data_IF_622267796842
#
_entry.id   IF_622267796842
#
_cell.length_a   1.000
_cell.length_b   1.000
_cell.length_c   1.000
_cell.angle_alpha   90.00
_cell.angle_beta   90.00
_cell.angle_gamma   90.00
#
_symmetry.space_group_name_H-M   'P 1'
#
loop_
_entity.id
_entity.type
_entity.pdbx_description
1 polymer ?
#
# COMPACT_ATOMS: atom_id res chain seq x y z
N UNK A 1 -10.66 11.05 -22.66
CA UNK A 1 -10.19 10.49 -21.67
C UNK A 1 -10.22 8.74 -21.86
N UNK A 2 -8.99 8.66 -21.32
CA UNK A 2 -8.20 7.58 -21.71
C UNK A 2 -8.88 6.31 -21.05
N UNK A 3 -9.11 4.91 -21.21
CA UNK A 3 -9.66 3.97 -20.35
C UNK A 3 -8.01 3.40 -20.55
N UNK A 4 -7.25 3.45 -20.04
CA UNK A 4 -5.69 3.29 -20.24
C UNK A 4 -5.61 2.28 -18.65
N UNK A 5 -5.54 1.40 -18.90
CA UNK A 5 -4.96 0.02 -17.95
C UNK A 5 -4.00 0.43 -17.26
N UNK A 6 -3.74 0.31 -15.74
CA UNK A 6 -2.64 0.37 -15.22
C UNK A 6 -1.54 -0.46 -15.58
N UNK A 7 -0.47 -0.43 -15.23
CA UNK A 7 0.65 -1.76 -15.37
C UNK A 7 0.63 -2.88 -14.54
N UNK A 8 -0.27 -2.57 -13.09
CA UNK A 8 -0.84 -3.36 -12.86
C UNK A 8 -1.91 -4.13 -12.85
N UNK A 9 -2.92 -3.49 -13.65
CA UNK A 9 -4.42 -4.18 -14.42
C UNK A 9 -3.66 -5.15 -15.21
N UNK A 10 -2.50 -4.82 -16.10
CA UNK A 10 -1.85 -5.32 -16.96
C UNK A 10 -1.41 -6.77 -16.45
N UNK A 11 -0.34 -6.65 -15.20
CA UNK A 11 0.60 -7.77 -14.54
C UNK A 11 -0.71 -8.68 -13.99
N UNK A 12 -2.05 -8.15 -13.60
CA UNK A 12 -2.99 -9.28 -13.13
C UNK A 12 -3.82 -9.84 -14.04
N UNK A 13 -3.62 -9.34 -15.67
CA UNK A 13 -4.26 -9.98 -16.48
C UNK A 13 -3.42 -10.90 -17.11
N UNK A 14 -2.21 -10.92 -16.62
CA UNK A 14 -1.40 -11.80 -17.13
C UNK A 14 -0.26 -11.26 -17.82
N UNK A 15 -0.49 -9.70 -18.86
CA UNK A 15 0.49 -8.98 -19.65
C UNK A 15 1.65 -9.04 -19.73
N UNK A 16 2.06 -8.79 -18.92
CA UNK A 16 3.50 -8.96 -17.97
C UNK A 16 3.75 -9.93 -16.99
N UNK A 17 5.08 -10.48 -17.15
CA UNK A 17 5.68 -11.83 -15.99
C UNK A 17 5.87 -10.82 -14.50
N UNK A 18 5.46 -11.36 -13.99
CA UNK A 18 5.59 -10.93 -12.09
C UNK A 18 6.18 -12.62 -11.26
N UNK A 19 6.26 -12.12 -9.95
CA UNK A 19 6.84 -12.83 -8.92
C UNK A 19 5.38 -12.81 -8.23
N UNK A 20 4.78 -13.45 -8.66
CA UNK A 20 3.34 -13.72 -7.64
C UNK A 20 3.31 -14.34 -6.38
N UNK A 21 3.29 -13.45 -5.46
CA UNK A 21 2.98 -13.79 -4.10
C UNK A 21 1.88 -14.73 -3.68
N UNK A 22 0.49 -13.59 -3.97
CA UNK A 22 -0.68 -13.93 -3.45
C UNK A 22 -2.05 -13.68 -4.29
N UNK A 23 -3.29 -14.36 -4.42
CA UNK A 23 -4.14 -13.82 -5.49
C UNK A 23 -5.41 -14.24 -4.99
N UNK A 24 -6.75 -13.49 -4.69
CA UNK A 24 -8.18 -14.43 -4.51
C UNK A 24 -8.86 -13.22 -5.47
N UNK A 25 -10.14 -13.33 -4.99
CA UNK A 25 -10.94 -12.65 -5.98
C UNK A 25 -10.68 -11.35 -6.17
N UNK A 26 -10.44 -10.16 -4.99
CA UNK A 26 -10.26 -9.19 -4.95
C UNK A 26 -8.72 -8.55 -4.81
N UNK A 27 -7.45 -9.24 -4.68
CA UNK A 27 -6.57 -9.03 -4.19
C UNK A 27 -5.53 -9.85 -4.99
N UNK A 28 -4.36 -9.17 -5.17
CA UNK A 28 -3.55 -9.45 -5.97
C UNK A 28 -2.12 -9.20 -5.79
N UNK A 29 -0.92 -10.05 -5.44
CA UNK A 29 0.67 -9.66 -4.79
C UNK A 29 1.87 -10.31 -5.33
N UNK A 30 2.71 -9.51 -5.33
CA UNK A 30 3.59 -9.78 -5.97
C UNK A 30 4.96 -9.11 -5.56
N UNK A 31 6.08 -9.62 -5.90
CA UNK A 31 7.42 -8.92 -5.52
C UNK A 31 7.87 -7.59 -6.43
N UNK A 32 8.36 -6.63 -5.38
CA UNK A 32 8.75 -5.25 -6.57
C UNK A 32 9.92 -5.77 -7.01
N UNK A 33 10.15 -5.71 -8.20
CA UNK A 33 11.09 -6.09 -8.70
C UNK A 33 12.51 -5.01 -8.76
N UNK A 34 12.44 -3.52 -7.85
CA UNK A 34 13.28 -2.83 -7.97
C UNK A 34 12.93 -2.79 -6.16
N UNK A 35 13.32 -3.57 -5.65
CA UNK A 35 12.86 -3.70 -4.13
C UNK A 35 13.98 -2.62 -3.32
N UNK A 36 13.61 -2.23 -2.03
CA UNK A 36 14.12 -1.55 -0.96
C UNK A 36 14.54 -1.86 -0.08
N UNK A 37 14.45 -3.68 0.28
CA UNK A 37 14.56 -4.29 0.95
C UNK A 37 14.28 -5.95 0.16
N UNK A 38 15.07 -6.85 0.68
CA UNK A 38 15.08 -8.32 0.38
C UNK A 38 13.97 -8.27 0.94
N UNK A 39 12.60 -9.16 -0.45
CA UNK A 39 11.58 -9.49 0.51
C UNK A 39 10.15 -8.39 0.13
N UNK A 40 10.33 -7.14 -0.33
CA UNK A 40 9.68 -6.26 -0.68
C UNK A 40 8.83 -6.46 -1.52
N UNK A 41 7.15 -6.39 -1.27
CA UNK A 41 6.12 -6.84 -1.64
C UNK A 41 5.32 -5.56 -1.99
N UNK A 42 4.56 -6.08 -3.23
CA UNK A 42 3.34 -5.07 -3.50
C UNK A 42 1.95 -6.09 -2.96
N UNK A 43 0.89 -5.14 -2.66
CA UNK A 43 -0.51 -6.08 -2.47
C UNK A 43 -1.01 -4.74 -3.37
N UNK A 44 -2.13 -4.90 -4.51
CA UNK A 44 -2.84 -4.27 -4.86
C UNK A 44 -4.42 -4.86 -5.22
N UNK A 45 -5.27 -3.91 -4.62
CA UNK A 45 -6.54 -4.62 -5.36
C UNK A 45 -7.05 -4.74 -6.90
N UNK A 46 -7.77 -5.59 -7.45
CA UNK A 46 -8.49 -6.57 -8.47
C UNK A 46 -9.07 -5.42 -9.12
N UNK A 47 -9.78 -4.33 -8.18
CA UNK A 47 -10.74 -3.17 -8.78
C UNK A 47 -9.25 -1.99 -9.02
N UNK A 48 -9.64 -1.63 -10.42
CA UNK A 48 -8.95 -0.41 -10.72
C UNK A 48 -9.78 1.29 -9.73
N UNK A 49 -8.55 1.49 -9.32
CA UNK A 49 -9.16 2.53 -8.52
C UNK A 49 -7.25 3.46 -8.62
N UNK A 50 -7.48 4.68 -8.31
CA UNK A 50 -5.82 5.37 -8.35
C UNK A 50 -5.87 6.03 -6.98
N UNK A 51 -7.14 6.05 -6.25
CA UNK A 51 -6.90 6.64 -4.65
C UNK A 51 -7.28 5.57 -3.80
N UNK A 52 -6.79 5.22 -2.33
CA UNK A 52 -7.42 4.33 -1.43
C UNK A 52 -9.04 4.46 -1.09
N UNK A 53 -9.43 5.90 -1.08
CA UNK A 53 -10.99 6.66 -0.82
C UNK A 53 -11.86 6.20 -1.52
N UNK A 54 -11.30 5.99 -2.83
CA UNK A 54 -11.91 5.52 -4.08
C UNK A 54 -12.08 4.36 -3.93
N UNK A 55 -11.76 3.27 -3.45
CA UNK A 55 -12.04 1.38 -3.45
C UNK A 55 -13.19 1.72 -2.80
N UNK A 56 -13.88 0.24 -3.20
CA UNK A 56 -15.56 0.03 -2.52
C UNK A 56 -15.28 -0.70 -0.74
N UNK A 57 -16.27 -0.47 -0.52
CA UNK A 57 -16.00 -1.43 1.07
C UNK A 57 -15.11 -2.76 0.77
N UNK A 58 -15.70 -3.97 -0.13
CA UNK A 58 -15.58 -4.45 -0.09
C UNK A 58 -13.74 -4.90 -0.40
N UNK A 59 -13.31 -4.44 -1.46
CA UNK A 59 -11.93 -4.38 -1.59
C UNK A 59 -10.90 -3.43 -0.48
N UNK A 60 -11.91 -3.08 -0.05
CA UNK A 60 -10.71 -2.37 1.07
C UNK A 60 -10.45 -3.21 2.25
N UNK A 61 -11.51 -3.79 2.51
CA UNK A 61 -11.87 -5.05 3.80
C UNK A 61 -10.89 -6.01 3.40
N UNK A 62 -10.89 -6.26 2.03
CA UNK A 62 -10.03 -7.67 1.49
C UNK A 62 -8.86 -7.58 1.31
N UNK A 63 -8.07 -5.83 1.02
CA UNK A 63 -6.47 -5.64 1.30
C UNK A 63 -6.47 -5.53 2.56
N UNK A 64 -6.85 -5.37 3.97
CA UNK A 64 -7.08 -5.54 5.29
C UNK A 64 -6.60 -6.72 5.37
N UNK A 65 -7.49 -7.82 5.24
CA UNK A 65 -7.32 -9.11 5.48
C UNK A 65 -5.52 -9.47 4.84
N UNK A 66 -5.59 -9.56 3.65
CA UNK A 66 -4.46 -9.60 2.61
C UNK A 66 -2.80 -9.16 3.54
N UNK A 67 -3.36 -7.82 3.86
CA UNK A 67 -1.89 -7.08 4.21
C UNK A 67 -1.59 -8.39 5.38
N UNK A 68 -2.88 -8.22 6.27
CA UNK A 68 -2.35 -9.11 7.69
C UNK A 68 -1.08 -10.68 7.32
N UNK A 69 -1.79 -11.33 6.41
CA UNK A 69 -1.64 -12.31 5.88
C UNK A 69 -0.32 -12.19 5.27
N UNK A 70 -0.26 -12.01 4.42
CA UNK A 70 0.93 -11.71 3.22
C UNK A 70 2.12 -11.01 4.48
N UNK A 71 2.15 -10.13 5.22
CA UNK A 71 3.06 -9.60 6.47
C UNK A 71 3.47 -10.84 7.03
N UNK A 72 2.70 -11.34 8.13
CA UNK A 72 2.95 -12.76 8.57
C UNK A 72 3.97 -13.58 7.91
N UNK A 73 3.46 -14.12 6.37
CA UNK A 73 4.40 -15.24 5.76
C UNK A 73 5.72 -14.57 5.76
N UNK A 74 6.02 -13.25 5.21
CA UNK A 74 7.21 -12.22 4.86
C UNK A 74 7.95 -12.26 5.89
N UNK A 75 7.40 -11.98 7.18
CA UNK A 75 8.48 -12.45 8.31
C UNK A 75 8.85 -13.78 8.75
N UNK A 76 8.29 -14.64 8.60
CA UNK A 76 7.96 -15.89 8.63
C UNK A 76 9.66 -16.56 8.13
N UNK A 77 9.60 -16.44 6.48
CA UNK A 77 9.85 -16.48 5.17
C UNK A 77 11.54 -16.06 5.15
N UNK A 78 11.73 -14.55 5.79
CA UNK A 78 12.74 -13.58 5.42
C UNK A 78 13.34 -13.96 6.92
N UNK A 79 12.83 -14.10 7.86
CA UNK A 79 13.46 -13.40 9.35
C UNK A 79 13.32 -11.53 9.30
N UNK A 80 12.70 -11.12 8.93
CA UNK A 80 12.77 -9.87 9.05
C UNK A 80 12.36 -9.42 10.46
N UNK A 81 13.09 -8.89 11.41
CA UNK A 81 12.39 -8.36 12.59
C UNK A 81 11.31 -7.26 12.80
N UNK A 82 11.63 -6.50 11.70
CA UNK A 82 10.50 -6.05 11.46
C UNK A 82 9.79 -4.84 9.93
N UNK A 83 8.60 -4.37 9.51
CA UNK A 83 8.62 -4.39 8.08
C UNK A 83 7.79 -2.56 8.37
N UNK A 84 7.60 -2.10 7.26
CA UNK A 84 6.70 -1.19 7.10
C UNK A 84 5.61 -0.97 6.12
N UNK A 85 4.12 -0.76 6.27
CA UNK A 85 3.50 -0.95 5.16
C UNK A 85 3.39 0.42 5.05
N UNK A 86 3.86 0.74 3.61
CA UNK A 86 3.48 2.00 2.81
C UNK A 86 2.57 2.48 1.99
N UNK A 87 1.30 3.64 1.64
CA UNK A 87 0.50 3.30 0.70
C UNK A 87 0.72 5.00 0.28
N UNK A 88 0.50 5.09 -0.93
CA UNK A 88 0.83 6.90 -1.61
C UNK A 88 -0.61 7.39 -2.40
N UNK A 89 -0.70 8.31 -2.00
CA UNK A 89 -2.21 8.66 -2.68
C UNK A 89 -1.87 9.88 -3.21
N UNK A 90 -1.68 10.29 -4.33
CA UNK A 90 -1.29 11.25 -5.32
C UNK A 90 0.54 11.64 -5.25
N UNK A 91 0.36 12.27 -6.37
CA UNK A 91 2.34 12.54 -6.81
C UNK A 91 2.69 13.06 -5.73
N UNK A 92 2.27 14.16 -5.02
CA UNK A 92 3.18 14.88 -4.15
C UNK A 92 3.17 13.96 -2.70
N UNK A 93 2.52 12.45 -2.53
CA UNK A 93 2.83 12.22 -1.44
C UNK A 93 3.73 10.72 -1.48
N UNK A 94 3.97 10.98 -3.37
CA UNK A 94 5.21 9.40 -3.75
C UNK A 94 4.29 8.74 -4.83
N UNK A 95 2.79 8.91 -4.86
CA UNK A 95 2.63 8.11 -5.75
C UNK A 95 3.21 8.25 -7.15
N UNK A 96 3.82 7.33 -7.75
CA UNK A 96 4.29 7.12 -9.22
C UNK A 96 3.43 6.08 -10.25
N UNK A 97 2.38 5.51 -9.43
CA UNK A 97 1.58 4.11 -10.68
C UNK A 97 0.13 4.93 -9.84
N UNK A 98 -0.47 5.03 -10.66
CA UNK A 98 -1.77 5.50 -10.15
C UNK A 98 -3.03 4.11 -10.51
N UNK A 99 -2.91 3.27 -9.60
CA UNK A 99 -3.45 2.28 -9.02
C UNK A 99 -3.08 2.13 -7.70
N UNK A 100 -4.25 1.79 -7.01
CA UNK A 100 -4.11 1.84 -5.32
C UNK A 100 -2.57 0.22 -4.86
N UNK A 101 -1.77 0.76 -4.21
CA UNK A 101 -1.25 -0.33 -4.06
C UNK A 101 -0.41 -0.10 -2.56
N UNK A 102 -0.32 -1.18 -2.09
CA UNK A 102 0.40 -0.75 -0.61
C UNK A 102 1.69 -1.51 -0.94
N UNK A 103 2.72 -1.07 -0.20
CA UNK A 103 4.22 -1.92 -0.24
C UNK A 103 4.05 -2.59 1.23
N UNK A 104 4.89 -3.50 1.09
CA UNK A 104 5.12 -4.31 2.83
C UNK A 104 6.87 -4.19 2.62
N UNK A 105 7.82 -3.76 3.40
CA UNK A 105 8.94 -3.86 3.27
C UNK A 105 9.45 -4.04 4.62
N UNK A 106 9.97 -5.23 4.28
CA UNK A 106 10.95 -5.92 5.32
C UNK A 106 11.87 -4.83 5.69
N UNK A 107 12.33 -5.02 7.21
CA UNK A 107 13.55 -4.54 7.83
C UNK A 107 14.26 -5.31 8.43
N UNK A 108 15.51 -5.16 8.34
CA UNK A 108 16.81 -6.00 8.86
C UNK A 108 17.54 -5.28 9.75
N UNK A 109 18.18 -5.97 11.01
CA UNK A 109 19.28 -5.29 11.56
C UNK A 109 20.25 -4.53 10.58
N UNK A 110 20.88 -4.78 9.73
CA UNK A 110 21.58 -3.94 9.13
C UNK A 110 20.93 -3.16 7.94
N UNK A 111 19.51 -2.46 7.83
CA UNK A 111 19.28 -2.12 6.94
C UNK A 111 19.31 -0.36 7.15
N UNK A 112 19.20 0.04 5.82
CA UNK A 112 19.50 1.40 5.88
C UNK A 112 18.65 2.51 5.58
N UNK A 113 17.52 2.01 4.93
CA UNK A 113 16.50 2.80 4.79
C UNK A 113 15.89 3.29 6.00
N UNK A 114 15.19 4.58 6.20
CA UNK A 114 14.20 4.98 7.23
C UNK A 114 13.08 5.92 6.48
N UNK A 115 12.20 5.71 7.12
CA UNK A 115 11.05 6.80 6.79
C UNK A 115 10.29 7.24 8.18
N UNK A 116 11.81 7.80 8.60
CA UNK A 116 11.09 8.36 10.00
C UNK A 116 11.34 10.11 8.54
N UNK A 117 9.69 10.73 9.83
CA UNK A 117 9.53 12.15 9.12
C UNK A 117 9.85 13.42 10.16
N UNK A 118 10.35 14.67 9.99
CA UNK A 118 10.50 15.65 10.81
C UNK A 118 8.66 15.77 11.36
N UNK A 119 8.43 16.02 12.40
CA UNK A 119 7.12 16.68 13.10
C UNK A 119 7.02 17.88 13.50
N UNK A 120 5.83 18.25 13.99
CA UNK A 120 5.60 19.54 13.96
C UNK A 120 4.73 19.38 15.32
N UNK A 121 4.28 20.69 16.29
CA UNK A 121 3.62 20.35 17.53
C UNK A 121 2.47 21.09 17.01
N UNK A 122 0.97 20.49 17.51
CA UNK A 122 -0.07 20.68 17.21
C UNK A 122 -1.03 21.79 18.20
N UNK A 123 -1.19 22.54 16.95
CA UNK A 123 -1.89 23.91 17.52
C UNK A 123 -3.45 23.07 18.64
N UNK A 124 -3.84 23.42 19.45
CA UNK A 124 -4.69 22.84 20.41
C UNK A 124 -6.23 23.02 19.34
N UNK A 125 -6.34 24.47 19.45
CA UNK A 125 -7.42 25.41 19.36
C UNK A 125 -7.73 24.48 17.91
N UNK A 126 -7.05 24.83 16.91
CA UNK A 126 -7.31 24.22 15.86
C UNK A 126 -7.25 22.86 15.28
N UNK A 127 -6.72 22.04 16.41
CA UNK A 127 -6.85 20.49 16.09
C UNK A 127 -8.28 20.00 16.54
N UNK A 128 -8.89 20.86 17.48
CA UNK A 128 -10.25 20.89 18.17
C UNK A 128 -11.37 20.48 17.38
N UNK A 129 -11.31 21.98 15.98
CA UNK A 129 -12.07 22.54 15.72
C UNK A 129 -12.15 21.65 13.66
N UNK A 130 -10.67 20.89 13.78
CA UNK A 130 -10.04 19.50 12.61
C UNK A 130 -10.67 18.80 12.51
N UNK A 131 -10.70 18.27 13.69
CA UNK A 131 -11.12 16.55 14.19
C UNK A 131 -12.66 16.93 14.28
N UNK A 132 -13.64 18.04 14.61
CA UNK A 132 -14.82 17.80 14.59
C UNK A 132 -15.20 17.69 13.17
N UNK A 133 -14.59 18.72 12.12
CA UNK A 133 -14.88 18.87 10.52
C UNK A 133 -14.59 17.76 10.27
N UNK A 134 -13.76 16.94 10.12
CA UNK A 134 -13.18 15.61 9.99
C UNK A 134 -14.27 14.82 10.09
N UNK A 135 -14.35 14.39 11.03
CA UNK A 135 -15.51 13.27 11.94
C UNK A 135 -16.89 14.02 11.25
N UNK A 136 -17.13 14.75 11.49
CA UNK A 136 -18.90 15.77 10.60
C UNK A 136 -18.84 14.97 9.35
N UNK A 137 -17.75 15.12 8.37
CA UNK A 137 -17.14 14.42 7.14
C UNK A 137 -17.52 12.98 6.25
N UNK A 138 -16.92 12.39 7.89
CA UNK A 138 -17.25 10.67 7.69
C UNK A 138 -18.24 9.79 7.28
N UNK A 139 -19.40 10.33 8.33
CA UNK A 139 -20.76 10.14 7.85
C UNK A 139 -21.61 11.08 7.13
#
# INVERSE_FOLDING_TARGET
>A
MTDEKSIFTRIIEGEFPCFKVFENDYVYSFLDINPVSRGHVLVIPKEPARFLHELSPKSSSELGKALSLISKSIIEVTGASSYNIIQNNGSQAGQTVFHVHFHIIPKYPESTHSFACKTNEIDKKEASELAEKIFAGIL
#
